data_IF_196705823628
#
_entry.id   IF_196705823628
#
_cell.length_a   1.000
_cell.length_b   1.000
_cell.length_c   1.000
_cell.angle_alpha   90.00
_cell.angle_beta   90.00
_cell.angle_gamma   90.00
#
_symmetry.space_group_name_H-M   'P 1'
#
loop_
_entity.id
_entity.type
_entity.pdbx_description
1 polymer ?
#
# COMPACT_ATOMS: atom_id res chain seq x y z
N UNK A 1 -15.93 19.24 23.88
CA UNK A 1 -17.03 19.48 23.62
C UNK A 1 -17.84 18.81 22.46
N UNK A 2 -17.78 18.13 21.68
CA UNK A 2 -17.76 16.88 20.83
C UNK A 2 -18.73 16.23 21.59
N UNK A 3 -17.75 15.07 22.49
CA UNK A 3 -18.73 14.05 23.25
C UNK A 3 -19.28 15.05 24.48
N UNK A 4 -18.85 15.92 24.89
CA UNK A 4 -19.92 16.36 25.93
C UNK A 4 -20.94 17.34 25.32
N UNK A 5 -21.62 16.68 24.07
CA UNK A 5 -22.52 17.46 23.12
C UNK A 5 -23.90 16.64 22.89
N UNK A 6 -22.67 14.95 22.94
CA UNK A 6 -23.67 14.28 22.71
C UNK A 6 -23.87 13.29 21.39
N UNK A 7 -22.59 14.25 20.42
CA UNK A 7 -22.83 13.89 18.75
C UNK A 7 -23.60 15.08 18.35
N UNK A 8 -23.53 16.39 18.58
CA UNK A 8 -24.86 17.56 18.29
C UNK A 8 -25.05 16.82 16.47
N UNK A 9 -26.29 16.85 15.58
CA UNK A 9 -26.45 16.13 14.75
C UNK A 9 -26.22 17.91 13.35
N UNK A 10 -25.96 18.82 14.11
CA UNK A 10 -25.39 19.95 13.52
C UNK A 10 -24.26 19.98 13.17
N UNK A 11 -23.37 19.14 13.61
CA UNK A 11 -21.91 19.25 13.28
C UNK A 11 -21.32 18.33 12.61
N UNK A 12 -21.17 18.54 11.44
CA UNK A 12 -20.73 16.81 10.47
C UNK A 12 -19.78 15.84 11.64
N UNK A 13 -19.85 14.74 11.20
CA UNK A 13 -19.07 13.04 11.84
C UNK A 13 -17.56 13.19 11.36
N UNK A 14 -16.69 14.71 12.04
CA UNK A 14 -15.29 14.24 11.88
C UNK A 14 -14.60 13.11 12.10
N UNK A 15 -14.20 12.67 11.08
CA UNK A 15 -12.63 11.22 11.41
C UNK A 15 -11.56 11.87 11.14
N UNK A 16 -10.60 12.01 11.93
CA UNK A 16 -9.08 11.92 11.41
C UNK A 16 -8.42 10.81 11.61
N UNK A 17 -8.54 10.69 9.86
CA UNK A 17 -7.97 9.51 9.38
C UNK A 17 -6.23 10.04 9.16
N UNK A 18 -5.33 9.20 8.69
CA UNK A 18 -3.80 9.42 8.07
C UNK A 18 -3.15 10.47 8.68
N UNK A 19 -3.21 10.53 10.15
CA UNK A 19 -2.40 11.03 11.00
C UNK A 19 -1.29 10.66 10.89
N UNK A 20 0.01 11.15 10.72
CA UNK A 20 1.41 10.52 10.23
C UNK A 20 2.27 10.68 11.91
N UNK A 21 1.78 10.82 13.27
CA UNK A 21 1.78 10.95 14.31
C UNK A 21 3.52 10.78 14.83
N UNK A 22 3.85 9.75 13.89
CA UNK A 22 5.74 9.22 14.10
C UNK A 22 6.15 9.74 13.16
N UNK A 23 6.27 10.52 12.10
CA UNK A 23 6.84 11.58 11.15
C UNK A 23 6.95 13.08 12.27
N UNK A 24 5.75 13.71 12.79
CA UNK A 24 5.43 14.47 13.62
C UNK A 24 5.75 14.61 14.68
N UNK A 25 6.33 13.48 15.37
CA UNK A 25 7.08 13.48 16.64
C UNK A 25 8.00 11.95 16.63
N UNK A 26 8.74 12.12 15.72
CA UNK A 26 9.79 11.20 16.05
C UNK A 26 10.59 10.87 17.76
N UNK A 27 10.31 11.67 18.00
CA UNK A 27 11.07 11.64 19.45
C UNK A 27 10.14 10.22 20.40
N UNK A 28 8.81 10.33 20.05
CA UNK A 28 7.61 9.89 21.18
C UNK A 28 8.10 8.44 21.22
N UNK A 29 8.66 7.59 20.11
CA UNK A 29 8.19 5.85 20.03
C UNK A 29 7.44 5.43 20.24
N UNK A 30 6.45 5.74 19.90
CA UNK A 30 4.63 5.73 20.19
C UNK A 30 4.50 4.03 20.29
N UNK A 31 4.91 2.97 19.35
CA UNK A 31 4.95 1.74 19.44
C UNK A 31 6.14 1.61 18.95
N UNK A 32 6.50 -0.16 18.85
CA UNK A 32 7.51 -0.69 18.21
C UNK A 32 7.08 -1.82 17.19
N UNK A 33 7.17 -1.46 15.96
CA UNK A 33 6.82 -2.98 14.77
C UNK A 33 7.09 -4.23 15.55
N UNK A 34 6.34 -5.03 15.54
CA UNK A 34 6.64 -6.43 15.48
C UNK A 34 7.18 -7.45 14.40
N UNK A 35 8.27 -8.04 14.91
CA UNK A 35 9.32 -8.89 14.62
C UNK A 35 8.32 -9.18 13.39
N UNK A 36 7.39 -10.18 13.39
CA UNK A 36 6.96 -10.64 11.78
C UNK A 36 6.64 -9.58 11.01
N UNK A 37 6.36 -8.30 10.85
CA UNK A 37 6.18 -7.08 10.24
C UNK A 37 7.33 -6.38 9.95
N UNK A 38 8.22 -6.35 10.21
CA UNK A 38 9.44 -5.69 10.73
C UNK A 38 10.20 -5.70 9.02
N UNK A 39 9.85 -6.24 8.08
CA UNK A 39 10.31 -6.38 6.66
C UNK A 39 9.53 -5.59 6.08
N UNK A 40 9.67 -3.98 6.25
CA UNK A 40 8.85 -3.15 5.81
C UNK A 40 9.65 -1.92 4.68
N UNK A 41 9.74 -2.42 3.55
CA UNK A 41 10.37 -1.66 2.53
C UNK A 41 9.91 -0.71 1.86
N UNK A 42 8.40 -0.49 2.17
CA UNK A 42 7.55 0.95 2.29
C UNK A 42 7.75 2.09 3.11
N UNK A 43 8.30 1.74 4.16
CA UNK A 43 8.42 2.77 4.99
C UNK A 43 10.04 2.98 5.71
N UNK A 44 11.01 1.68 4.94
CA UNK A 44 12.24 2.45 4.46
C UNK A 44 12.71 3.11 3.85
N UNK A 45 12.10 2.94 2.53
CA UNK A 45 12.28 3.80 1.55
C UNK A 45 11.81 5.66 1.74
N UNK A 46 10.49 5.29 2.15
CA UNK A 46 10.15 6.90 1.87
C UNK A 46 10.61 7.81 3.19
N UNK A 47 11.21 7.05 4.38
CA UNK A 47 11.67 7.96 5.80
C UNK A 47 13.46 7.90 5.16
N UNK A 48 13.44 7.62 4.27
CA UNK A 48 14.96 7.67 3.83
C UNK A 48 15.08 8.98 3.11
N UNK A 49 13.85 9.30 2.39
CA UNK A 49 13.92 10.16 1.61
C UNK A 49 14.39 11.52 1.56
N UNK A 50 14.89 12.50 1.55
CA UNK A 50 15.05 13.87 1.75
C UNK A 50 13.75 15.05 1.22
N UNK A 51 13.64 14.86 -0.30
CA UNK A 51 12.54 15.35 -1.03
C UNK A 51 10.94 15.02 -0.65
N UNK A 52 11.43 13.98 0.07
CA UNK A 52 9.35 13.78 0.73
C UNK A 52 9.51 12.90 1.83
N UNK A 53 8.93 13.75 3.05
CA UNK A 53 8.97 13.61 4.28
C UNK A 53 7.29 12.74 4.53
N UNK A 54 7.67 11.01 4.05
CA UNK A 54 6.06 10.58 4.60
C UNK A 54 6.52 9.74 5.06
N UNK A 55 5.21 8.76 5.39
CA UNK A 55 5.34 7.19 6.08
C UNK A 55 3.69 7.01 5.70
N UNK A 56 3.87 5.34 6.39
CA UNK A 56 2.56 4.57 5.75
C UNK A 56 2.38 3.86 7.31
N UNK A 57 3.05 5.26 8.82
CA UNK A 57 1.86 4.69 10.17
C UNK A 57 1.15 6.02 10.19
N UNK A 58 0.16 5.43 11.02
CA UNK A 58 -0.86 6.26 10.96
C UNK A 58 -1.50 5.78 11.87
N UNK A 59 -2.48 7.44 13.00
CA UNK A 59 -3.24 7.16 13.80
C UNK A 59 -4.59 7.58 13.32
N UNK A 60 -5.83 6.81 13.99
CA UNK A 60 -6.84 7.16 13.02
C UNK A 60 -7.68 7.08 14.92
N UNK A 61 -8.10 8.49 14.55
CA UNK A 61 -8.63 9.05 15.69
C UNK A 61 -10.26 9.41 15.31
N UNK A 62 -11.41 8.77 15.52
CA UNK A 62 -12.64 9.27 15.02
C UNK A 62 -13.88 8.69 16.03
N UNK A 63 -14.93 9.94 16.26
CA UNK A 63 -16.02 9.50 17.42
C UNK A 63 -16.92 8.17 16.55
N UNK A 64 -17.82 7.59 17.61
CA UNK A 64 -18.80 6.66 17.51
C UNK A 64 -19.53 7.69 16.22
N UNK A 65 -19.54 6.45 15.23
CA UNK A 65 -20.00 5.82 14.15
C UNK A 65 -19.62 6.76 13.01
N UNK A 66 -18.16 7.54 13.25
CA UNK A 66 -17.26 7.78 11.66
C UNK A 66 -16.97 6.27 11.14
N UNK A 67 -16.78 6.45 10.30
CA UNK A 67 -16.48 5.06 9.12
C UNK A 67 -15.36 5.27 8.31
N UNK A 68 -14.96 4.16 7.02
CA UNK A 68 -14.00 4.26 6.19
C UNK A 68 -14.98 3.01 5.16
N UNK A 69 -15.16 3.85 4.06
CA UNK A 69 -15.61 3.13 2.91
C UNK A 69 -15.03 2.01 2.52
N UNK A 70 -15.67 1.10 1.55
CA UNK A 70 -15.45 0.09 0.68
C UNK A 70 -13.86 0.29 0.59
N UNK A 71 -13.01 0.02 0.57
CA UNK A 71 -11.10 0.06 -0.13
C UNK A 71 -10.29 -1.21 0.18
N UNK A 72 -9.48 -1.63 -0.88
CA UNK A 72 -8.13 -2.07 -0.29
C UNK A 72 -7.03 -0.69 -0.07
N UNK A 73 -6.22 -1.30 0.64
CA UNK A 73 -4.92 -0.64 0.80
C UNK A 73 -4.46 -0.21 -0.35
N UNK A 74 -3.59 1.17 -0.23
CA UNK A 74 -2.80 1.56 -1.21
C UNK A 74 -1.49 0.69 -1.54
N UNK A 75 -1.05 0.61 -2.65
CA UNK A 75 0.05 -0.30 -3.39
C UNK A 75 0.14 -1.48 -3.23
N UNK A 76 -1.16 -2.40 -3.40
CA UNK A 76 -1.43 -3.48 -2.45
C UNK A 76 -0.70 -3.92 -1.48
N UNK A 77 -0.74 -3.30 -0.47
CA UNK A 77 -0.08 -3.36 0.84
C UNK A 77 -0.26 -4.24 1.37
N UNK A 78 -0.02 -4.69 2.54
CA UNK A 78 0.09 -5.18 3.86
C UNK A 78 -0.30 -4.28 4.78
N UNK A 79 -1.20 -4.32 5.52
CA UNK A 79 -1.82 -3.58 6.57
C UNK A 79 -2.06 -4.12 8.35
N UNK A 80 -2.01 -3.24 9.08
CA UNK A 80 -2.48 -3.97 10.33
C UNK A 80 -2.86 -2.79 11.46
N UNK A 81 -3.65 -3.01 11.97
CA UNK A 81 -4.59 -2.23 12.65
C UNK A 81 -4.41 -2.80 14.06
N UNK A 82 -3.86 -2.05 15.54
CA UNK A 82 -4.16 -1.94 16.82
C UNK A 82 -5.24 -1.26 17.25
N UNK A 83 -6.18 -1.72 18.07
CA UNK A 83 -7.35 -0.74 18.72
C UNK A 83 -7.11 -0.33 19.76
N UNK A 84 -6.63 1.06 20.10
CA UNK A 84 -6.08 1.10 21.19
C UNK A 84 -7.24 1.69 22.27
N UNK A 85 -8.45 2.25 21.94
CA UNK A 85 -9.62 2.31 22.47
C UNK A 85 -10.98 2.29 22.18
N UNK A 86 -12.12 1.98 22.33
CA UNK A 86 -13.28 2.10 21.29
C UNK A 86 -13.28 0.31 20.98
N UNK A 87 -14.27 0.84 20.20
CA UNK A 87 -14.58 -1.02 18.93
C UNK A 87 -14.73 0.02 17.54
N UNK A 88 -13.84 -1.20 16.69
CA UNK A 88 -14.23 -1.16 15.35
C UNK A 88 -14.87 -2.44 15.16
N UNK A 89 -15.88 -2.17 14.02
CA UNK A 89 -16.55 -3.29 13.47
C UNK A 89 -15.66 -3.14 11.61
N UNK A 90 -15.45 -4.24 11.35
CA UNK A 90 -14.66 -4.88 10.33
C UNK A 90 -15.43 -5.57 9.04
N UNK A 91 -15.96 -5.34 8.22
CA UNK A 91 -15.92 -6.25 6.86
C UNK A 91 -15.27 -6.32 5.75
N UNK A 92 -14.45 -7.67 6.09
CA UNK A 92 -13.32 -8.05 5.15
C UNK A 92 -13.51 -9.32 4.20
N UNK A 93 -13.11 -8.54 2.88
CA UNK A 93 -13.86 -9.80 1.56
C UNK A 93 -12.21 -10.27 1.28
N UNK A 94 -12.10 -11.32 0.81
CA UNK A 94 -10.82 -11.71 0.22
C UNK A 94 -10.94 -11.52 -1.14
N UNK A 95 -9.49 -11.07 -2.24
CA UNK A 95 -9.26 -10.90 -3.23
C UNK A 95 -9.92 -11.58 -3.89
N UNK A 96 -10.59 -11.16 -5.16
CA UNK A 96 -11.86 -11.38 -6.19
C UNK A 96 -13.35 -10.83 -5.70
N UNK A 97 -13.75 -11.05 -4.52
CA UNK A 97 -14.93 -10.93 -3.95
C UNK A 97 -15.33 -9.06 -4.52
N UNK A 98 -14.25 -8.20 -4.63
CA UNK A 98 -14.67 -7.26 -4.90
C UNK A 98 -15.46 -6.76 -6.27
N UNK A 99 -15.12 -7.40 -7.00
CA UNK A 99 -15.60 -7.64 -8.35
C UNK A 99 -17.29 -7.94 -8.50
N UNK A 100 -17.65 -8.83 -7.45
CA UNK A 100 -18.89 -8.65 -7.17
C UNK A 100 -20.02 -7.73 -5.99
N UNK A 101 -18.84 -6.43 -6.08
CA UNK A 101 -19.16 -5.14 -5.49
C UNK A 101 -18.99 -4.19 -6.34
N UNK A 102 -18.77 -4.54 -7.50
CA UNK A 102 -18.21 -3.13 -8.66
C UNK A 102 -19.70 -3.31 -9.49
N UNK A 103 -19.96 -1.94 -9.85
CA UNK A 103 -21.25 -1.82 -10.80
C UNK A 103 -20.47 -2.29 -12.14
N UNK A 104 -21.71 -1.58 -13.27
CA UNK A 104 -21.73 -2.38 -14.65
C UNK A 104 -20.97 -1.12 -15.45
N UNK A 105 -20.54 -0.09 -14.54
CA UNK A 105 -19.64 1.07 -15.15
C UNK A 105 -18.21 0.59 -14.36
N UNK A 106 -17.91 -0.44 -13.59
CA UNK A 106 -16.66 -0.37 -13.02
C UNK A 106 -16.06 0.37 -11.59
N UNK A 107 -17.16 0.88 -11.27
CA UNK A 107 -16.92 1.37 -10.24
C UNK A 107 -17.24 0.73 -8.86
N UNK A 108 -16.83 0.85 -7.99
CA UNK A 108 -16.54 -0.34 -6.66
C UNK A 108 -17.54 0.36 -5.76
N UNK A 109 -18.12 -0.50 -5.14
CA UNK A 109 -19.59 0.17 -3.72
C UNK A 109 -18.88 0.54 -3.37
N UNK A 110 -19.73 1.80 -2.38
CA UNK A 110 -18.79 2.91 -1.67
C UNK A 110 -19.28 2.46 -0.40
N UNK A 111 -20.17 2.02 0.21
CA UNK A 111 -20.91 1.19 1.03
C UNK A 111 -21.49 -0.62 0.54
N UNK A 112 -20.89 -1.20 1.32
CA UNK A 112 -21.49 -2.74 0.88
C UNK A 112 -22.86 -3.10 1.75
N UNK A 113 -23.17 -1.97 2.42
CA UNK A 113 -24.47 -2.22 2.81
C UNK A 113 -25.43 -1.80 2.08
N UNK A 114 -25.30 -0.91 1.28
CA UNK A 114 -26.10 -0.11 0.48
C UNK A 114 -27.06 -1.04 -0.64
N UNK A 115 -28.59 -0.68 -0.18
CA UNK A 115 -29.33 -1.79 -0.52
C UNK A 115 -29.60 -1.77 -2.07
N UNK A 116 -28.98 -0.79 -3.00
CA UNK A 116 -29.38 -0.40 -4.08
C UNK A 116 -27.84 -1.94 -4.85
N UNK A 117 -26.93 -2.36 -4.19
CA UNK A 117 -25.88 -3.56 -4.40
C UNK A 117 -27.64 -4.55 -4.98
N UNK A 118 -28.63 -4.76 -4.56
CA UNK A 118 -29.52 -6.10 -5.10
C UNK A 118 -29.98 -5.93 -6.10
N UNK A 119 -30.17 -4.47 -6.70
CA UNK A 119 -30.51 -3.93 -8.19
C UNK A 119 -29.36 -4.85 -9.19
N UNK A 120 -30.08 -5.63 -9.76
CA UNK A 120 -29.16 -6.61 -10.86
C UNK A 120 -28.70 -6.07 -12.25
N UNK A 121 -29.52 -4.55 -12.40
CA UNK A 121 -29.02 -3.59 -13.45
C UNK A 121 -28.01 -2.95 -13.06
N UNK A 122 -27.48 -2.84 -12.14
CA UNK A 122 -26.57 -2.16 -11.86
C UNK A 122 -25.30 -3.18 -11.25
N UNK A 123 -25.94 -3.96 -10.17
CA UNK A 123 -25.07 -5.11 -9.91
C UNK A 123 -24.86 -6.62 -10.41
N UNK A 124 -24.60 -6.48 -11.72
CA UNK A 124 -25.04 -7.66 -12.03
C UNK A 124 -24.64 -8.93 -11.54
N UNK A 125 -23.41 -8.68 -10.67
CA UNK A 125 -22.88 -10.21 -10.39
C UNK A 125 -22.90 -10.29 -8.81
N UNK A 126 -23.90 -9.29 -8.01
CA UNK A 126 -23.28 -9.17 -6.15
C UNK A 126 -24.14 -10.65 -5.87
N UNK A 127 -25.11 -10.80 -6.67
CA UNK A 127 -25.42 -12.55 -6.19
C UNK A 127 -24.69 -13.21 -6.05
N UNK A 128 -23.27 -13.71 -6.64
CA UNK A 128 -22.19 -14.46 -7.00
C UNK A 128 -21.49 -14.06 -5.52
N UNK A 129 -21.60 -13.11 -5.10
CA UNK A 129 -20.77 -12.61 -3.62
C UNK A 129 -21.17 -14.09 -2.72
N UNK A 130 -19.92 -14.75 -2.30
CA UNK A 130 -19.55 -15.78 -1.06
C UNK A 130 -19.31 -15.57 0.23
N UNK A 131 -18.25 -14.74 -0.04
CA UNK A 131 -17.34 -14.80 1.16
C UNK A 131 -16.84 -13.39 1.63
N UNK A 132 -17.83 -13.59 2.97
CA UNK A 132 -17.47 -12.36 3.90
C UNK A 132 -17.20 -12.38 5.26
N UNK A 133 -16.36 -11.98 5.75
CA UNK A 133 -15.96 -11.93 7.10
C UNK A 133 -16.26 -10.59 8.22
N UNK A 134 -16.90 -10.60 8.60
CA UNK A 134 -17.23 -9.98 10.00
C UNK A 134 -16.53 -9.51 11.00
N UNK A 135 -15.72 -9.02 11.62
CA UNK A 135 -15.14 -8.94 12.95
C UNK A 135 -15.80 -8.02 13.42
N UNK A 136 -15.57 -7.51 15.16
CA UNK A 136 -15.60 -6.94 16.07
C UNK A 136 -14.45 -6.87 16.98
N UNK A 137 -13.58 -5.74 16.52
CA UNK A 137 -12.20 -5.85 17.05
C UNK A 137 -12.68 -4.66 18.22
N UNK A 138 -12.00 -5.34 19.46
CA UNK A 138 -12.27 -5.01 20.68
C UNK A 138 -10.92 -4.06 21.54
N UNK A 139 -10.96 -3.21 22.64
CA UNK A 139 -9.91 -2.77 22.57
C UNK A 139 -8.65 -3.26 23.09
N UNK A 140 -7.31 -3.09 22.36
CA UNK A 140 -6.05 -4.10 22.55
C UNK A 140 -5.86 -5.26 21.79
N UNK A 141 -7.01 -5.32 20.68
CA UNK A 141 -6.74 -6.34 19.98
C UNK A 141 -5.90 -6.09 18.56
N UNK A 142 -5.71 -6.54 17.65
CA UNK A 142 -5.13 -6.29 16.19
C UNK A 142 -5.31 -7.47 15.25
N UNK A 143 -5.80 -6.48 14.28
CA UNK A 143 -6.14 -7.26 13.02
C UNK A 143 -4.90 -6.86 11.85
N UNK A 144 -4.59 -8.09 10.84
CA UNK A 144 -3.93 -7.67 9.74
C UNK A 144 -4.78 -7.80 8.90
N UNK A 145 -4.13 -7.57 7.77
CA UNK A 145 -4.94 -7.20 6.40
C UNK A 145 -3.95 -7.82 5.26
N UNK A 146 -4.73 -8.90 4.94
CA UNK A 146 -3.14 -9.13 3.72
C UNK A 146 -4.02 -8.55 2.49
N UNK A 147 -2.40 -8.59 1.99
CA UNK A 147 -2.50 -7.69 0.75
C UNK A 147 -3.31 -8.20 -0.65
N UNK A 148 -4.87 -6.74 -1.11
CA UNK A 148 -5.43 -6.85 -1.42
C UNK A 148 -7.03 -7.46 -1.31
N UNK A 149 -6.69 -7.54 -0.10
CA UNK A 149 -8.01 -7.44 0.89
C UNK A 149 -8.87 -6.42 0.72
N UNK A 150 -10.41 -6.12 0.08
CA UNK A 150 -11.00 -5.26 0.70
C UNK A 150 -11.88 -4.99 1.36
N UNK A 151 -11.94 -3.88 2.44
CA UNK A 151 -12.64 -4.01 3.66
C UNK A 151 -13.55 -2.16 3.78
N UNK A 152 -14.12 -2.92 4.60
CA UNK A 152 -15.23 -1.55 5.27
C UNK A 152 -15.28 -1.76 6.77
N UNK A 153 -14.74 -0.09 7.25
CA UNK A 153 -14.46 -0.26 8.68
C UNK A 153 -15.45 0.84 9.10
N UNK A 154 -16.67 0.55 10.70
CA UNK A 154 -17.11 1.21 11.65
C UNK A 154 -16.47 1.73 12.85
N UNK A 155 -16.39 2.90 13.30
CA UNK A 155 -16.27 2.92 14.61
C UNK A 155 -17.27 2.56 15.19
N UNK A 156 -17.79 2.02 16.32
CA UNK A 156 -19.06 1.43 17.14
C UNK A 156 -19.01 2.59 18.26
N UNK A 157 -18.02 2.97 19.25
CA UNK A 157 -17.46 3.77 19.88
C UNK A 157 -16.67 4.74 19.83
N UNK A 158 -16.50 6.00 20.23
CA UNK A 158 -15.11 6.44 19.80
C UNK A 158 -13.97 5.71 20.29
N UNK A 159 -13.03 6.02 18.87
CA UNK A 159 -12.00 4.84 18.86
C UNK A 159 -10.94 5.51 18.50
N UNK A 160 -9.91 5.08 18.59
CA UNK A 160 -8.28 5.40 18.69
C UNK A 160 -7.64 4.31 18.46
N UNK A 161 -6.98 4.36 16.98
CA UNK A 161 -6.27 3.09 16.20
C UNK A 161 -4.44 3.25 15.77
N UNK A 162 -3.79 2.50 16.07
CA UNK A 162 -2.45 2.91 15.53
C UNK A 162 -2.82 1.59 14.25
N UNK A 163 -2.25 2.62 12.79
CA UNK A 163 -2.43 1.96 11.63
C UNK A 163 -1.11 1.73 10.57
N UNK A 164 -1.06 0.86 10.43
CA UNK A 164 0.70 0.70 9.62
C UNK A 164 0.40 -0.49 8.20
N UNK A 165 0.58 0.51 7.16
CA UNK A 165 1.19 -0.36 6.07
C UNK A 165 2.82 -0.53 5.28
N UNK A 166 2.58 -1.53 4.69
CA UNK A 166 4.06 -1.88 4.45
C UNK A 166 3.50 -2.55 3.08
N UNK A 167 5.11 -2.87 2.47
CA UNK A 167 5.09 -3.32 1.52
C UNK A 167 6.42 -4.41 1.34
N UNK A 168 6.64 -5.48 0.95
CA UNK A 168 7.69 -6.11 1.22
C UNK A 168 8.42 -7.53 0.17
N UNK A 169 9.04 -8.61 -0.05
CA UNK A 169 9.55 -9.01 -1.26
C UNK A 169 8.25 -10.67 -1.00
N UNK A 170 7.13 -10.71 -0.33
CA UNK A 170 5.79 -11.43 -0.36
C UNK A 170 4.59 -10.70 -1.31
N UNK A 171 4.95 -9.41 -1.71
CA UNK A 171 3.68 -8.57 -2.27
C UNK A 171 4.50 -7.56 -3.10
N UNK A 172 5.79 -7.33 -3.27
CA UNK A 172 6.39 -6.46 -4.08
C UNK A 172 5.69 -6.77 -5.70
N UNK A 173 5.56 -7.89 -6.22
CA UNK A 173 5.21 -8.13 -7.62
C UNK A 173 3.52 -7.62 -7.69
N UNK A 174 2.41 -7.92 -6.51
CA UNK A 174 1.15 -7.08 -6.36
C UNK A 174 1.30 -5.84 -6.97
N UNK A 175 2.17 -5.54 -5.76
CA UNK A 175 2.14 -3.65 -5.93
C UNK A 175 2.45 -3.37 -7.51
N UNK A 176 3.43 -3.95 -8.18
CA UNK A 176 3.89 -4.03 -9.91
C UNK A 176 3.10 -4.05 -10.61
N UNK A 177 1.68 -5.41 -10.26
CA UNK A 177 0.81 -5.35 -10.76
C UNK A 177 -0.22 -4.37 -11.17
N UNK A 178 -0.58 -3.80 -9.54
CA UNK A 178 -1.61 -2.61 -9.47
C UNK A 178 -1.00 -1.42 -10.47
N UNK A 179 0.53 -0.97 -10.66
CA UNK A 179 0.71 0.17 -10.55
C UNK A 179 0.67 0.13 -12.42
N UNK A 180 1.56 -0.77 -12.78
CA UNK A 180 1.08 -1.08 -14.64
C UNK A 180 -0.79 -0.72 -14.59
N UNK A 181 -1.52 -1.93 -13.95
CA UNK A 181 -2.97 -1.28 -13.85
C UNK A 181 -3.65 0.07 -13.79
N UNK A 182 -3.17 0.67 -12.94
CA UNK A 182 -3.50 2.18 -12.61
C UNK A 182 -3.28 3.06 -14.12
N UNK A 183 -1.62 2.54 -14.47
CA UNK A 183 -1.37 3.56 -15.86
C UNK A 183 -2.10 3.25 -16.66
N UNK A 184 -2.62 1.92 -17.22
CA UNK A 184 -2.99 1.57 -18.05
C UNK A 184 -4.32 2.71 -17.87
N UNK A 185 -5.12 2.38 -16.77
CA UNK A 185 -6.15 3.27 -16.48
C UNK A 185 -6.33 4.49 -16.73
N UNK A 186 -5.13 5.23 -16.20
CA UNK A 186 -4.67 6.89 -16.47
C UNK A 186 -4.78 6.70 -18.21
N UNK A 187 -4.18 6.04 -19.33
CA UNK A 187 -4.23 6.36 -20.18
C UNK A 187 -5.11 6.22 -20.88
N UNK A 188 -6.11 5.09 -20.88
CA UNK A 188 -7.20 4.89 -21.11
C UNK A 188 -8.47 6.47 -20.92
N UNK A 189 -8.39 7.06 -19.74
CA UNK A 189 -8.71 8.13 -19.50
C UNK A 189 -8.61 9.65 -19.82
N UNK A 190 -7.44 9.55 -20.42
CA UNK A 190 -7.12 10.54 -21.06
C UNK A 190 -6.99 10.42 -22.53
N UNK A 191 -7.05 9.43 -23.25
CA UNK A 191 -6.68 8.92 -24.36
C UNK A 191 -7.20 9.84 -25.81
N UNK A 192 -8.25 10.73 -25.27
CA UNK A 192 -8.06 11.71 -26.11
C UNK A 192 -7.09 12.79 -26.63
N UNK A 193 -6.35 12.98 -25.73
CA UNK A 193 -4.90 13.61 -25.36
C UNK A 193 -3.78 12.90 -25.87
N UNK A 194 -3.62 11.92 -26.59
CA UNK A 194 -2.66 10.86 -26.61
C UNK A 194 -1.61 11.15 -27.74
N UNK A 195 -1.95 12.63 -28.10
CA UNK A 195 -1.54 13.18 -29.47
C UNK A 195 -0.49 14.59 -29.18
N UNK A 196 -0.29 14.41 -27.89
CA UNK A 196 0.47 15.29 -27.10
C UNK A 196 1.55 15.01 -26.99
N UNK A 197 2.83 16.05 -26.61
CA UNK A 197 3.96 15.32 -27.16
C UNK A 197 3.78 15.34 -25.58
N UNK A 198 5.38 14.57 -25.08
CA UNK A 198 5.98 13.63 -23.80
C UNK A 198 4.76 13.13 -23.39
N UNK A 199 3.79 12.52 -24.24
CA UNK A 199 2.56 11.57 -23.55
C UNK A 199 2.57 10.96 -22.70
N UNK A 200 3.57 10.11 -22.79
CA UNK A 200 4.13 8.75 -21.74
C UNK A 200 4.33 9.66 -20.24
N UNK A 201 5.52 10.56 -20.27
CA UNK A 201 5.36 11.28 -19.26
C UNK A 201 4.17 11.94 -18.67
N UNK A 202 3.09 12.48 -19.21
CA UNK A 202 2.05 13.35 -18.51
C UNK A 202 1.32 11.93 -18.01
N UNK A 203 1.30 11.04 -18.56
CA UNK A 203 0.19 9.42 -18.12
C UNK A 203 1.47 9.49 -16.69
N UNK A 204 2.63 9.57 -16.77
CA UNK A 204 3.39 9.28 -15.44
C UNK A 204 3.19 10.20 -14.59
N UNK A 205 2.98 11.56 -14.48
CA UNK A 205 2.46 12.47 -13.96
C UNK A 205 1.00 12.40 -13.39
N UNK A 206 0.12 11.74 -14.04
CA UNK A 206 -1.07 11.44 -13.41
C UNK A 206 -1.15 10.06 -12.76
N UNK A 207 -0.54 9.37 -13.12
CA UNK A 207 -0.13 7.78 -12.33
C UNK A 207 0.04 7.79 -10.98
N UNK A 208 1.21 9.20 -10.52
CA UNK A 208 1.98 9.45 -9.73
C UNK A 208 0.86 10.19 -8.65
N UNK A 209 0.10 11.11 -9.45
CA UNK A 209 -1.18 11.78 -8.39
C UNK A 209 -2.30 10.75 -7.97
N UNK A 210 -2.60 10.00 -8.71
CA UNK A 210 -3.61 8.95 -8.35
C UNK A 210 -3.11 7.57 -7.61
N UNK A 211 -2.05 7.23 -7.95
CA UNK A 211 -1.68 6.01 -7.30
C UNK A 211 -0.41 6.40 -6.24
N UNK A 212 0.22 7.46 -5.81
CA UNK A 212 1.43 7.98 -5.42
C UNK A 212 2.65 7.67 -5.68
N UNK A 213 2.73 6.73 -6.80
CA UNK A 213 4.34 6.75 -7.47
C UNK A 213 4.11 6.29 -8.86
N UNK A 214 5.07 7.08 -9.90
CA UNK A 214 4.92 6.37 -11.24
C UNK A 214 6.43 5.35 -11.47
N UNK A 215 6.38 4.98 -12.53
CA UNK A 215 7.57 4.15 -13.28
C UNK A 215 8.70 4.11 -12.58
N UNK A 216 9.22 5.51 -12.35
CA UNK A 216 10.56 6.30 -12.63
C UNK A 216 11.01 6.30 -10.71
N UNK A 217 9.92 6.28 -9.51
CA UNK A 217 10.15 6.00 -8.22
C UNK A 217 9.95 4.98 -7.48
N UNK A 218 9.26 4.08 -8.46
CA UNK A 218 9.11 2.64 -8.60
C UNK A 218 9.99 1.64 -9.10
N UNK A 219 11.19 2.34 -9.74
CA UNK A 219 12.08 2.09 -10.13
C UNK A 219 13.57 2.20 -8.69
N UNK A 220 13.65 3.48 -8.20
CA UNK A 220 14.20 4.02 -7.49
C UNK A 220 13.71 3.51 -6.02
N UNK A 221 12.23 2.77 -5.76
CA UNK A 221 12.37 2.04 -4.57
C UNK A 221 12.55 0.82 -4.75
N UNK A 222 12.59 0.04 -5.99
CA UNK A 222 13.55 -1.39 -5.64
C UNK A 222 14.62 -1.29 -6.12
N UNK A 223 15.26 -0.27 -6.05
CA UNK A 223 16.94 -0.60 -6.69
C UNK A 223 17.46 -0.12 -5.28
N UNK A 224 16.88 1.29 -4.04
CA UNK A 224 17.03 1.34 -3.01
C UNK A 224 16.75 0.00 -1.69
N UNK A 225 16.00 -0.65 -2.50
CA UNK A 225 15.95 -2.10 -1.73
C UNK A 225 17.07 -3.00 -2.14
N UNK A 226 17.31 -3.34 -2.96
CA UNK A 226 18.32 -4.08 -3.81
C UNK A 226 20.07 -3.44 -3.45
N UNK A 227 20.24 -2.26 -3.14
CA UNK A 227 21.33 -1.49 -3.29
C UNK A 227 21.41 -1.77 -1.07
N UNK A 228 20.15 -1.36 -0.22
CA UNK A 228 20.43 -1.69 1.13
C UNK A 228 20.96 -3.05 1.00
N UNK A 229 20.72 -3.82 0.63
CA UNK A 229 20.62 -5.20 1.19
C UNK A 229 21.83 -5.82 0.59
N UNK A 230 22.50 -5.46 -0.27
CA UNK A 230 23.50 -5.62 -1.00
C UNK A 230 24.60 -5.32 -0.24
N UNK A 231 24.82 -4.28 0.16
CA UNK A 231 25.64 -3.60 1.05
C UNK A 231 26.08 -4.94 2.18
N UNK A 232 24.92 -5.01 2.81
CA UNK A 232 24.85 -5.95 4.39
C UNK A 232 25.34 -7.29 3.81
N UNK A 233 24.84 -7.86 2.67
CA UNK A 233 25.14 -9.32 2.13
C UNK A 233 27.01 -9.55 1.34
N UNK A 234 27.83 -7.99 1.12
CA UNK A 234 29.23 -7.91 0.83
C UNK A 234 29.78 -8.19 1.93
N UNK A 235 29.25 -7.06 3.02
CA UNK A 235 30.20 -6.97 4.61
C UNK A 235 29.57 -8.21 5.50
N UNK A 236 28.87 -9.17 4.91
CA UNK A 236 28.06 -10.21 5.69
C UNK A 236 27.71 -9.87 7.49
N UNK A 237 27.07 -8.77 7.39
CA UNK A 237 26.86 -8.07 8.63
C UNK A 237 24.90 -7.95 8.75
N UNK A 238 23.76 -8.51 9.72
CA UNK A 238 22.99 -7.91 9.64
C UNK A 238 22.46 -6.43 9.15
N UNK A 239 21.21 -6.95 8.98
CA UNK A 239 20.63 -5.19 8.20
C UNK A 239 19.49 -4.59 9.47
N UNK A 240 19.70 -3.82 10.27
CA UNK A 240 18.88 -3.43 11.37
C UNK A 240 17.98 -2.60 10.17
N UNK A 241 16.32 -2.66 10.80
CA UNK A 241 15.51 -2.61 10.70
C UNK A 241 14.56 -2.11 11.50
N UNK A 242 13.00 -1.68 10.92
CA UNK A 242 11.89 -1.29 11.97
C UNK A 242 11.90 -1.84 13.41
N UNK A 243 11.77 -1.23 14.42
CA UNK A 243 11.31 -1.97 15.47
C UNK A 243 13.17 -2.69 16.35
N UNK A 244 13.80 -2.01 15.80
CA UNK A 244 14.91 -2.74 16.74
C UNK A 244 15.25 -3.60 16.20
N UNK A 245 14.89 -4.95 14.85
CA UNK A 245 15.08 -6.06 14.74
C UNK A 245 15.81 -5.96 13.55
N UNK A 246 16.32 -7.09 13.18
CA UNK A 246 17.51 -7.40 12.55
C UNK A 246 17.48 -8.50 11.56
N UNK A 247 17.75 -8.62 9.87
CA UNK A 247 17.41 -9.34 9.09
C UNK A 247 18.97 -10.52 8.61
N UNK A 248 19.10 -10.98 8.96
CA UNK A 248 20.40 -11.58 7.84
C UNK A 248 20.08 -12.28 7.10
N UNK A 249 21.28 -13.26 6.74
CA UNK A 249 21.64 -13.36 5.31
C UNK A 249 20.60 -13.85 4.76
N UNK A 250 19.63 -15.08 5.17
CA UNK A 250 18.84 -15.86 4.25
C UNK A 250 17.34 -14.74 3.96
N UNK A 251 17.35 -13.40 4.71
CA UNK A 251 16.24 -13.07 4.51
C UNK A 251 16.70 -11.80 3.60
N UNK A 252 17.50 -11.13 3.34
CA UNK A 252 18.10 -10.57 2.57
C UNK A 252 18.35 -10.78 1.30
N UNK A 253 18.87 -12.46 1.30
CA UNK A 253 18.90 -12.84 -0.31
C UNK A 253 17.40 -13.48 -0.98
N UNK A 254 16.19 -13.57 -0.25
CA UNK A 254 14.84 -13.42 -0.20
C UNK A 254 14.62 -11.55 -0.67
N UNK A 255 15.12 -10.95 -0.04
CA UNK A 255 14.56 -9.74 -0.45
C UNK A 255 14.97 -9.18 -1.68
N UNK A 256 16.44 -9.61 -1.85
CA UNK A 256 17.13 -9.00 -3.38
C UNK A 256 16.58 -10.27 -4.36
N UNK A 257 15.98 -11.28 -4.54
CA UNK A 257 15.86 -12.14 -5.16
C UNK A 257 14.50 -11.84 -5.39
N UNK A 258 12.95 -11.56 -4.72
CA UNK A 258 12.00 -10.91 -5.13
C UNK A 258 12.23 -9.49 -5.67
N UNK A 259 13.12 -8.76 -5.51
CA UNK A 259 13.34 -7.25 -6.00
C UNK A 259 13.74 -7.40 -7.19
N UNK A 260 14.44 -8.54 -7.66
CA UNK A 260 15.32 -8.73 -8.97
C UNK A 260 14.17 -9.24 -9.99
N UNK A 261 13.30 -10.36 -9.44
CA UNK A 261 12.36 -10.82 -10.46
C UNK A 261 11.10 -9.80 -10.44
N UNK A 262 11.08 -8.49 -9.82
CA UNK A 262 9.98 -7.48 -10.44
C UNK A 262 10.49 -6.43 -11.03
N UNK A 263 11.89 -6.56 -10.61
CA UNK A 263 12.73 -5.25 -11.52
C UNK A 263 12.80 -5.86 -13.32
N UNK A 264 13.45 -7.35 -13.25
CA UNK A 264 13.38 -7.76 -14.70
C UNK A 264 11.93 -7.87 -15.63
N UNK A 265 10.75 -7.45 -14.53
CA UNK A 265 9.22 -7.35 -15.12
C UNK A 265 9.38 -5.93 -15.63
N UNK A 266 9.52 -4.92 -14.94
CA UNK A 266 9.76 -3.22 -14.84
C UNK A 266 10.49 -3.10 -16.03
N UNK A 267 11.39 -3.86 -16.29
CA UNK A 267 12.51 -4.01 -17.16
C UNK A 267 12.00 -4.27 -18.62
N UNK A 268 11.12 -5.14 -18.60
CA UNK A 268 10.84 -5.82 -19.62
C UNK A 268 9.07 -5.19 -20.02
N UNK A 269 9.19 -3.78 -19.55
CA UNK A 269 7.63 -3.12 -19.57
C UNK A 269 8.04 -2.47 -20.83
N UNK A 270 6.61 -2.38 -21.80
CA UNK A 270 6.42 -1.77 -22.54
C UNK A 270 6.76 -0.30 -22.49
N UNK A 271 5.83 0.23 -21.29
CA UNK A 271 5.57 1.50 -21.47
C UNK A 271 6.66 1.78 -20.85
N UNK A 272 7.61 1.39 -19.29
CA UNK A 272 8.58 1.30 -19.15
C UNK A 272 9.62 1.89 -20.17
N UNK A 273 9.79 1.19 -21.38
CA UNK A 273 11.08 1.36 -22.05
C UNK A 273 10.56 2.44 -23.67
N UNK A 274 9.39 3.60 -23.27
CA UNK A 274 8.96 4.51 -24.01
C UNK A 274 9.53 6.06 -23.13
N UNK A 275 9.77 6.02 -21.89
CA UNK A 275 10.01 6.56 -21.29
C UNK A 275 11.94 7.75 -21.40
N UNK A 276 11.96 8.59 -21.78
CA UNK A 276 12.93 9.30 -22.64
C UNK A 276 14.40 9.40 -21.99
N UNK A 277 13.70 9.42 -20.38
CA UNK A 277 15.00 9.92 -19.07
C UNK A 277 15.41 8.24 -18.34
N UNK A 278 14.54 7.09 -19.54
CA UNK A 278 15.41 5.60 -19.03
C UNK A 278 16.76 5.32 -20.33
N UNK A 279 17.54 6.10 -21.35
CA UNK A 279 18.08 5.91 -22.18
C UNK A 279 19.29 5.38 -21.18
N UNK A 280 19.45 5.54 -20.35
CA UNK A 280 20.89 5.20 -19.43
C UNK A 280 20.69 4.13 -18.48
N UNK A 281 19.49 3.54 -18.06
CA UNK A 281 19.02 2.95 -16.93
C UNK A 281 18.99 1.30 -17.29
N UNK A 282 19.11 0.96 -18.61
CA UNK A 282 19.16 -0.33 -19.18
C UNK A 282 20.56 -0.36 -18.67
N UNK A 283 21.45 -0.05 -19.17
CA UNK A 283 23.10 -0.02 -18.61
C UNK A 283 23.04 -0.33 -16.78
N UNK A 284 22.77 0.21 -16.09
CA UNK A 284 22.89 0.38 -15.01
C UNK A 284 21.85 -0.97 -14.18
N UNK A 285 20.98 -1.39 -14.69
CA UNK A 285 20.06 -2.38 -13.97
C UNK A 285 20.40 -3.41 -15.05
N UNK A 286 21.59 -3.81 -15.76
CA UNK A 286 22.20 -5.12 -15.82
C UNK A 286 23.25 -5.51 -15.05
N UNK A 287 23.88 -3.97 -14.40
CA UNK A 287 24.93 -4.03 -14.17
C UNK A 287 24.66 -4.51 -12.58
N UNK A 288 23.30 -4.15 -12.12
CA UNK A 288 22.66 -4.33 -10.87
C UNK A 288 22.57 -5.87 -10.67
N UNK A 289 21.97 -6.39 -11.85
CA UNK A 289 21.12 -7.79 -11.96
C UNK A 289 22.48 -8.66 -11.77
N UNK A 290 23.74 -7.84 -12.33
CA UNK A 290 24.93 -9.28 -12.24
C UNK A 290 25.54 -8.70 -11.02
N UNK A 291 25.39 -7.75 -10.00
CA UNK A 291 25.68 -7.66 -8.72
C UNK A 291 24.77 -8.76 -7.36
N UNK A 292 23.70 -8.79 -8.11
CA UNK A 292 22.81 -9.79 -7.47
C UNK A 292 23.07 -11.21 -7.66
N UNK A 293 23.03 -11.46 -8.75
CA UNK A 293 23.43 -12.85 -8.95
C UNK A 293 24.80 -13.45 -8.13
N UNK A 294 25.85 -12.38 -8.68
CA UNK A 294 27.21 -12.66 -7.43
C UNK A 294 26.75 -13.00 -6.08
N UNK A 295 25.53 -11.86 -5.64
CA UNK A 295 25.39 -12.05 -4.25
C UNK A 295 24.76 -13.29 -3.67
N UNK A 296 23.64 -13.90 -4.91
CA UNK A 296 22.79 -14.84 -4.47
C UNK A 296 23.85 -16.23 -4.24
N UNK A 297 24.58 -16.72 -5.15
CA UNK A 297 25.92 -17.57 -5.46
C UNK A 297 26.74 -17.55 -4.08
N UNK A 298 27.23 -16.67 -3.41
CA UNK A 298 27.36 -16.47 -2.27
C UNK A 298 27.44 -17.58 -1.47
N UNK A 299 27.88 -18.54 -0.74
CA UNK A 299 27.61 -19.47 0.08
C UNK A 299 27.37 -19.16 1.63
#
# INVERSE_FOLDING_TARGET
>A
KYMSSNYSPEIPCLYLKDWHFTRDFPDRNVYRVPHIFASDWLNEYFTSREDVQDDYRFIYMGPKGSWTPFHADVFSSFSWSVNLCGKKRWLLFPPGEEKHLTDIHGNLAYDVEDPTLKNRDRFESYQKLKTQLEIIQNPGEAIFVPSGWHHQVWNLDDTISINHNWVNGCNIGKMWNSLRGNLAAVKAEISDCQDMEEWEEHCQIMLNASFGLDYKQFCSFLLYIIHTRLIHLSENTDLKVYGNWFMGVNHLKFDIMQAKLTLEKLASDSDFNKLNYFCKAESDIRVIMEEIDTALDRK
#
